data_IF_431403192176
#
_entry.id   IF_431403192176
#
_cell.length_a   1.000
_cell.length_b   1.000
_cell.length_c   1.000
_cell.angle_alpha   90.00
_cell.angle_beta   90.00
_cell.angle_gamma   90.00
#
_symmetry.space_group_name_H-M   'P 1'
#
loop_
_entity.id
_entity.type
_entity.pdbx_description
1 polymer ?
#
# COMPACT_ATOMS: atom_id res chain seq x y z
N UNK A 1 35.52 -3.86 -2.42
CA UNK A 1 34.10 -4.36 -1.49
C UNK A 1 32.91 -4.90 -2.54
N UNK A 2 32.70 -6.44 -2.26
CA UNK A 2 31.62 -6.92 -2.91
C UNK A 2 30.57 -6.02 -2.01
N UNK A 3 29.42 -5.35 -3.48
CA UNK A 3 28.16 -4.62 -2.99
C UNK A 3 27.12 -5.78 -2.20
N UNK A 4 26.56 -5.29 -1.04
CA UNK A 4 25.57 -6.11 -0.30
C UNK A 4 25.23 -6.34 -0.82
N UNK A 5 24.10 -7.71 -0.76
CA UNK A 5 23.34 -7.98 -1.48
C UNK A 5 21.94 -7.77 -1.37
N UNK A 6 21.72 -7.17 0.25
CA UNK A 6 21.19 -6.79 -0.01
C UNK A 6 20.39 -5.23 -0.27
N UNK A 7 21.59 -4.43 -0.22
CA UNK A 7 21.49 -3.30 -0.82
C UNK A 7 20.89 -3.67 -2.40
N UNK A 8 21.61 -4.53 -3.33
CA UNK A 8 21.41 -4.58 -4.24
C UNK A 8 20.08 -4.80 -5.02
N UNK A 9 19.33 -5.39 -4.32
CA UNK A 9 17.79 -6.10 -4.31
C UNK A 9 17.12 -4.72 -3.30
N UNK A 10 17.27 -4.10 -2.33
CA UNK A 10 16.70 -2.77 -2.12
C UNK A 10 16.61 -1.67 -3.23
N UNK A 11 17.61 -2.08 -3.95
CA UNK A 11 17.90 -0.50 -4.84
C UNK A 11 16.93 -0.79 -5.87
N UNK A 12 16.61 -2.14 -6.09
CA UNK A 12 15.25 -2.37 -7.59
C UNK A 12 13.66 -1.52 -7.03
N UNK A 13 13.98 -1.06 -8.44
CA UNK A 13 13.14 0.03 -8.40
C UNK A 13 11.23 -0.79 -8.72
N UNK A 14 10.63 -1.31 -7.74
CA UNK A 14 9.39 -2.40 -8.40
C UNK A 14 8.30 -1.27 -8.00
N UNK A 15 8.26 0.05 -8.55
CA UNK A 15 6.76 0.98 -8.13
C UNK A 15 6.19 0.98 -9.52
N UNK A 16 6.57 0.83 -10.55
CA UNK A 16 5.82 0.63 -11.56
C UNK A 16 5.09 -0.91 -12.02
N UNK A 17 5.80 -1.96 -11.16
CA UNK A 17 4.88 -3.29 -11.07
C UNK A 17 4.11 -3.56 -10.08
N UNK A 18 4.07 -2.72 -9.01
CA UNK A 18 3.34 -2.39 -7.66
C UNK A 18 1.51 -1.92 -8.00
N UNK A 19 0.85 -2.80 -7.75
CA UNK A 19 -0.69 -2.48 -7.94
C UNK A 19 -0.99 -2.58 -6.66
N UNK A 20 -2.27 -1.38 -6.59
CA UNK A 20 -3.00 -1.41 -5.27
C UNK A 20 -4.00 -2.08 -5.83
N UNK A 21 -4.37 -3.18 -4.12
CA UNK A 21 -5.74 -3.79 -4.39
C UNK A 21 -6.12 -3.50 -2.63
N UNK A 22 -7.81 -3.40 -2.31
CA UNK A 22 -8.14 -3.08 -1.31
C UNK A 22 -6.95 -2.35 -0.17
N UNK A 23 -6.76 -0.68 -1.09
CA UNK A 23 -5.97 0.10 0.04
C UNK A 23 -4.56 -0.34 0.20
N UNK A 24 -3.80 -1.65 -0.09
CA UNK A 24 -2.64 -2.41 0.24
C UNK A 24 -2.05 -2.29 -1.30
N UNK A 25 -0.75 -2.29 -1.01
CA UNK A 25 0.48 -2.76 -2.30
C UNK A 25 0.40 -3.80 -2.42
N UNK A 26 0.13 -4.14 -4.00
CA UNK A 26 0.66 -5.69 -4.31
C UNK A 26 1.88 -5.38 -5.04
N UNK A 27 2.90 -6.06 -5.00
CA UNK A 27 3.73 -7.16 -6.09
C UNK A 27 3.65 -8.39 -6.52
N UNK A 28 3.35 -9.07 -7.86
CA UNK A 28 3.05 -9.67 -7.69
C UNK A 28 4.23 -11.05 -7.56
N UNK A 29 4.02 -12.03 -7.61
CA UNK A 29 5.37 -13.23 -6.77
C UNK A 29 6.14 -13.33 -8.13
N UNK A 30 5.10 -13.31 -9.55
CA UNK A 30 6.43 -13.24 -10.55
C UNK A 30 6.75 -12.49 -11.37
N UNK A 31 6.25 -10.63 -10.34
CA UNK A 31 7.49 -10.06 -10.40
C UNK A 31 8.60 -9.81 -9.71
N UNK A 32 8.29 -10.18 -8.77
CA UNK A 32 9.26 -10.20 -7.65
C UNK A 32 10.51 -11.51 -7.79
N UNK A 33 9.93 -12.17 -8.34
CA UNK A 33 10.68 -13.67 -8.67
C UNK A 33 11.84 -13.34 -10.06
N UNK A 34 11.21 -12.35 -10.83
CA UNK A 34 12.01 -12.18 -11.94
C UNK A 34 13.08 -11.53 -11.16
N UNK A 35 12.96 -10.29 -10.58
CA UNK A 35 13.73 -9.21 -10.24
C UNK A 35 14.79 -10.16 -9.19
N UNK A 36 14.73 -10.83 -8.60
CA UNK A 36 15.35 -11.74 -7.92
C UNK A 36 16.49 -12.52 -8.67
N UNK A 37 15.76 -13.42 -9.77
CA UNK A 37 16.51 -14.15 -10.55
C UNK A 37 17.28 -13.59 -11.68
N UNK A 38 16.90 -12.13 -11.73
CA UNK A 38 18.05 -11.08 -12.78
C UNK A 38 19.33 -10.80 -11.92
N UNK A 39 19.37 -10.68 -10.69
CA UNK A 39 20.22 -10.26 -9.78
C UNK A 39 21.45 -11.81 -9.17
N UNK A 40 20.18 -12.75 -9.07
CA UNK A 40 20.50 -13.67 -8.21
C UNK A 40 19.96 -15.23 -9.07
N UNK A 41 20.73 -15.35 -10.23
CA UNK A 41 20.28 -17.12 -10.46
C UNK A 41 20.14 -17.93 -9.96
N UNK A 42 21.29 -18.10 -9.43
CA UNK A 42 20.87 -19.48 -7.78
C UNK A 42 20.08 -19.34 -6.91
N UNK A 43 19.83 -17.97 -6.62
CA UNK A 43 18.42 -18.46 -5.83
C UNK A 43 17.60 -19.30 -5.94
N UNK A 44 16.65 -19.39 -4.58
CA UNK A 44 16.06 -20.51 -4.80
C UNK A 44 14.75 -20.39 -4.05
N UNK A 45 13.83 -21.39 -3.13
CA UNK A 45 12.52 -21.47 -2.35
C UNK A 45 12.33 -22.28 -1.93
N UNK A 46 11.73 -22.29 -0.27
CA UNK A 46 11.25 -23.32 -0.17
C UNK A 46 9.80 -23.77 0.29
N UNK A 47 9.16 -24.40 0.18
CA UNK A 47 7.59 -24.37 0.69
C UNK A 47 7.25 -25.38 1.40
N UNK A 48 7.38 -24.73 2.69
CA UNK A 48 7.35 -26.00 3.85
C UNK A 48 6.17 -26.83 3.88
N UNK A 49 6.26 -27.89 4.17
CA UNK A 49 5.13 -29.09 4.56
C UNK A 49 5.77 -29.74 5.94
N UNK A 50 4.17 -30.32 6.42
CA UNK A 50 4.27 -30.93 7.17
C UNK A 50 3.40 -32.39 7.12
N UNK A 51 3.67 -33.39 7.82
CA UNK A 51 2.83 -34.74 7.80
C UNK A 51 1.83 -35.00 8.32
N UNK A 52 0.54 -34.69 8.33
CA UNK A 52 -0.46 -35.43 8.75
C UNK A 52 -0.87 -36.70 9.69
N UNK A 53 -1.74 -36.66 10.78
CA UNK A 53 -1.44 -38.42 11.23
C UNK A 53 -1.89 -39.07 10.76
N UNK A 54 -2.14 -39.18 9.43
CA UNK A 54 -3.08 -40.37 8.50
C UNK A 54 -2.20 -40.15 7.50
N UNK A 55 -0.75 -39.46 7.54
CA UNK A 55 0.13 -39.40 6.20
C UNK A 55 0.11 -38.49 4.72
N UNK A 56 -0.61 -37.94 5.15
CA UNK A 56 -0.95 -37.42 3.78
C UNK A 56 0.04 -36.03 4.48
N UNK A 57 1.00 -35.72 3.01
CA UNK A 57 1.59 -34.31 2.96
C UNK A 57 1.07 -33.05 2.61
N UNK A 58 0.75 -31.96 3.65
CA UNK A 58 0.28 -30.73 3.26
C UNK A 58 1.02 -29.41 2.97
N UNK A 59 1.10 -28.57 2.55
CA UNK A 59 1.73 -27.24 2.68
C UNK A 59 0.94 -26.21 3.22
N UNK A 60 0.07 -26.75 4.25
CA UNK A 60 0.12 -25.77 5.39
C UNK A 60 -0.01 -25.77 6.55
N UNK A 61 0.08 -24.98 7.92
CA UNK A 61 0.02 -25.02 9.33
C UNK A 61 -1.52 -24.54 10.16
N UNK A 62 -1.75 -25.14 10.99
CA UNK A 62 -2.84 -24.98 11.39
C UNK A 62 -2.99 -24.68 13.51
N UNK A 63 -3.67 -23.79 13.47
CA UNK A 63 -4.10 -24.05 15.22
C UNK A 63 -5.48 -25.15 15.27
N UNK A 64 -5.76 -25.78 14.39
CA UNK A 64 -7.51 -26.01 14.42
C UNK A 64 -8.57 -25.26 14.59
N UNK A 65 -8.19 -23.61 14.17
CA UNK A 65 -9.27 -23.19 13.82
C UNK A 65 -8.83 -21.79 12.45
N UNK A 66 -7.69 -21.66 12.20
CA UNK A 66 -7.12 -21.43 11.20
C UNK A 66 -5.99 -21.85 10.68
N UNK A 67 -6.01 -21.16 9.60
CA UNK A 67 -4.47 -22.04 9.14
C UNK A 67 -3.12 -20.63 8.56
N UNK A 68 -2.16 -21.17 8.23
CA UNK A 68 -1.17 -20.40 7.57
C UNK A 68 -0.13 -20.91 6.84
N UNK A 69 0.37 -20.73 5.97
CA UNK A 69 1.96 -21.11 4.98
C UNK A 69 3.37 -20.12 5.00
N UNK A 70 4.09 -21.39 5.09
CA UNK A 70 4.94 -20.85 5.68
C UNK A 70 5.76 -21.36 4.41
N UNK A 71 7.29 -20.19 3.83
CA UNK A 71 7.71 -20.50 2.73
C UNK A 71 9.13 -19.99 3.31
N UNK A 72 10.11 -20.17 2.14
CA UNK A 72 11.64 -19.56 2.52
C UNK A 72 12.13 -19.03 0.91
N UNK A 73 12.87 -17.97 1.32
CA UNK A 73 13.78 -17.52 -0.07
C UNK A 73 14.92 -17.96 0.50
N UNK A 74 15.80 -18.49 -0.36
CA UNK A 74 17.11 -18.52 -0.32
C UNK A 74 17.76 -17.67 -1.31
N UNK A 75 19.23 -16.75 -0.63
CA UNK A 75 20.29 -15.85 -1.57
C UNK A 75 21.18 -16.26 -0.76
N UNK A 76 22.31 -16.32 -2.00
CA UNK A 76 23.68 -16.61 -1.36
C UNK A 76 23.58 -17.13 0.10
N UNK A 77 23.46 -18.47 0.05
CA UNK A 77 23.14 -19.29 1.49
C UNK A 77 22.34 -18.83 2.38
N UNK A 78 21.53 -18.17 2.57
CA UNK A 78 20.96 -16.98 3.76
C UNK A 78 19.42 -17.73 2.95
N UNK A 79 18.62 -17.61 4.36
CA UNK A 79 17.31 -17.66 4.20
C UNK A 79 16.54 -17.25 4.67
N UNK A 80 15.47 -16.47 4.18
CA UNK A 80 14.18 -15.39 4.80
C UNK A 80 13.44 -16.61 5.05
N UNK A 81 12.72 -16.66 5.74
CA UNK A 81 11.32 -17.64 6.11
C UNK A 81 10.42 -16.70 6.37
N UNK A 82 9.57 -17.02 5.99
CA UNK A 82 7.88 -16.02 5.62
C UNK A 82 6.70 -16.79 6.81
N UNK A 83 6.06 -16.51 7.44
CA UNK A 83 4.71 -17.44 7.79
C UNK A 83 3.66 -16.22 7.24
N UNK A 84 2.70 -16.56 6.84
CA UNK A 84 1.58 -15.99 6.31
C UNK A 84 -0.12 -16.58 6.58
N UNK A 85 -0.73 -15.92 7.22
CA UNK A 85 -2.39 -16.68 7.22
C UNK A 85 -3.02 -16.80 5.83
N UNK A 86 -3.82 -17.94 5.79
CA UNK A 86 -4.96 -17.62 4.93
C UNK A 86 -5.76 -16.52 5.14
N UNK A 87 -6.28 -15.73 3.93
CA UNK A 87 -7.03 -14.95 4.48
C UNK A 87 -7.62 -14.52 3.45
N UNK A 88 -9.26 -13.92 3.44
CA UNK A 88 -10.39 -13.61 2.56
C UNK A 88 -9.34 -12.45 1.51
N UNK A 89 -10.59 -11.64 1.09
CA UNK A 89 -10.49 -10.93 0.36
C UNK A 89 -10.26 -9.45 0.86
N UNK A 90 -10.88 -9.44 2.48
CA UNK A 90 -10.76 -8.38 3.31
C UNK A 90 -9.80 -8.32 4.59
N UNK A 91 -8.80 -9.50 4.14
CA UNK A 91 -7.54 -9.79 5.32
C UNK A 91 -7.90 -10.16 6.16
N UNK A 92 -9.17 -10.87 6.16
CA UNK A 92 -9.14 -11.73 7.60
C UNK A 92 -8.96 -12.67 7.76
N UNK A 93 -8.43 -13.97 8.74
CA UNK A 93 -8.19 -15.12 8.76
C UNK A 93 -9.75 -15.86 8.10
N UNK A 94 -9.14 -16.86 7.63
CA UNK A 94 -10.14 -17.87 6.86
C UNK A 94 -10.58 -18.65 7.81
N UNK A 95 -11.68 -19.54 8.09
CA UNK A 95 -11.52 -20.47 9.21
C UNK A 95 -11.42 -22.17 8.31
N UNK A 96 -10.21 -22.79 9.02
CA UNK A 96 -10.23 -23.87 8.25
C UNK A 96 -11.20 -25.01 7.49
N UNK A 97 -12.24 -24.82 8.29
CA UNK A 97 -12.93 -25.81 7.32
C UNK A 97 -13.48 -24.82 6.38
N UNK A 98 -13.68 -23.63 5.68
CA UNK A 98 -13.65 -23.24 4.80
C UNK A 98 -12.60 -22.61 3.65
N UNK A 99 -11.26 -23.08 4.01
CA UNK A 99 -10.53 -23.14 3.21
C UNK A 99 -10.03 -23.82 2.57
N UNK A 100 -9.66 -23.16 0.75
CA UNK A 100 -9.88 -24.15 -0.40
C UNK A 100 -7.95 -24.56 -0.53
N UNK A 101 -7.68 -25.38 -1.76
CA UNK A 101 -6.62 -25.27 -2.11
C UNK A 101 -6.00 -23.67 -2.91
N UNK A 102 -7.19 -23.32 -3.68
CA UNK A 102 -7.10 -22.02 -4.19
C UNK A 102 -6.59 -20.85 -3.46
N UNK A 103 -6.87 -21.07 -2.18
CA UNK A 103 -6.54 -20.06 -0.73
C UNK A 103 -5.73 -20.22 -0.18
N UNK A 104 -4.84 -21.68 0.09
CA UNK A 104 -3.31 -22.25 -0.01
C UNK A 104 -2.57 -21.52 -0.80
N UNK A 105 -2.80 -22.12 -1.89
CA UNK A 105 -1.71 -21.53 -3.09
C UNK A 105 -1.48 -20.25 -3.24
N UNK A 106 -2.93 -19.25 -2.93
CA UNK A 106 -2.68 -17.54 -2.84
C UNK A 106 -1.72 -17.13 -1.70
N UNK A 107 -1.80 -17.80 -0.48
CA UNK A 107 -0.80 -17.53 0.41
C UNK A 107 0.27 -17.69 0.36
N UNK A 108 0.50 -18.91 -0.53
CA UNK A 108 2.19 -19.17 -0.88
C UNK A 108 2.40 -18.52 -1.41
N UNK A 109 2.09 -18.26 -2.58
CA UNK A 109 2.68 -16.71 -3.42
C UNK A 109 2.54 -15.89 -3.35
N UNK A 110 1.82 -15.00 -2.01
CA UNK A 110 2.02 -13.89 -1.33
C UNK A 110 3.36 -13.91 -0.37
N UNK A 111 3.28 -15.10 0.69
CA UNK A 111 4.46 -15.37 1.42
C UNK A 111 5.76 -15.33 0.70
N UNK A 112 5.86 -15.94 -0.31
CA UNK A 112 7.29 -16.43 -1.52
C UNK A 112 7.44 -14.77 -1.68
N UNK A 113 6.60 -13.48 -2.11
CA UNK A 113 6.68 -12.33 -2.46
C UNK A 113 7.15 -11.65 -0.85
N UNK A 114 6.74 -11.89 -0.15
CA UNK A 114 7.17 -11.31 1.57
C UNK A 114 8.64 -11.52 2.14
N UNK A 115 8.62 -12.88 1.53
CA UNK A 115 10.45 -13.75 1.87
C UNK A 115 11.09 -12.69 0.88
N UNK A 116 11.07 -12.59 -0.62
CA UNK A 116 11.83 -11.89 -1.02
C UNK A 116 12.20 -10.48 -0.86
N UNK A 117 11.17 -9.29 -0.28
CA UNK A 117 10.96 -8.44 0.43
C UNK A 117 11.98 -8.37 1.61
N UNK A 118 12.70 -9.68 2.70
CA UNK A 118 13.23 -9.61 3.36
C UNK A 118 14.70 -9.70 3.27
N UNK A 119 14.86 -9.69 1.91
CA UNK A 119 16.18 -9.86 1.39
C UNK A 119 16.53 -8.52 0.69
N UNK A 120 15.34 -7.47 1.10
CA UNK A 120 15.86 -6.14 0.58
C UNK A 120 15.00 -5.61 -0.85
N UNK A 121 14.00 -6.61 -1.45
CA UNK A 121 13.40 -6.13 -2.93
C UNK A 121 11.97 -5.61 -2.65
N UNK A 122 12.30 -4.26 -2.94
CA UNK A 122 11.00 -3.65 -2.83
C UNK A 122 10.05 -3.35 -1.53
N UNK A 123 10.90 -3.63 0.06
CA UNK A 123 10.64 -3.56 1.45
C UNK A 123 9.97 -2.90 1.54
N UNK A 124 10.37 -1.63 1.02
CA UNK A 124 9.19 -0.16 0.96
C UNK A 124 8.14 -0.28 0.97
N UNK A 125 7.60 -1.14 0.10
CA UNK A 125 6.08 -1.06 -0.37
C UNK A 125 5.40 -1.40 0.58
N UNK A 126 5.78 -2.18 1.93
CA UNK A 126 5.36 -2.98 3.14
C UNK A 126 5.49 -1.99 4.35
N UNK A 127 6.08 -0.87 4.15
CA UNK A 127 6.09 0.49 5.10
C UNK A 127 4.27 0.56 5.24
N UNK A 128 4.36 0.37 6.55
CA UNK A 128 2.78 0.93 6.99
C UNK A 128 1.68 0.06 7.22
N UNK A 129 2.32 -0.89 6.86
CA UNK A 129 1.09 -2.81 7.05
C UNK A 129 1.01 -2.91 8.16
N UNK A 130 1.98 -2.67 9.18
CA UNK A 130 2.03 -2.91 10.32
C UNK A 130 1.83 -1.74 11.60
N UNK A 131 0.59 -0.83 10.56
CA UNK A 131 0.34 0.43 11.80
C UNK A 131 -1.13 -0.22 12.10
N UNK A 132 -1.35 0.13 13.64
CA UNK A 132 -2.88 -0.92 13.69
C UNK A 132 -4.11 -0.08 12.99
N UNK A 133 -5.22 -0.84 13.22
CA UNK A 133 -5.95 -1.11 12.17
C UNK A 133 -6.89 0.08 12.33
N UNK A 134 -6.96 0.96 13.97
CA UNK A 134 -7.61 2.12 14.50
C UNK A 134 -6.74 3.31 13.69
N UNK A 135 -5.04 3.34 13.83
CA UNK A 135 -4.72 4.52 13.48
C UNK A 135 -4.86 4.35 11.55
N UNK A 136 -5.14 3.55 10.92
CA UNK A 136 -5.31 3.44 9.29
C UNK A 136 -6.82 3.42 8.99
N UNK A 137 -7.78 3.50 10.11
CA UNK A 137 -9.34 3.99 10.01
C UNK A 137 -8.92 6.02 10.16
N UNK A 138 -8.18 5.99 11.33
CA UNK A 138 -8.00 7.65 11.46
C UNK A 138 -7.82 8.31 10.10
N UNK A 139 -6.82 7.84 9.79
CA UNK A 139 -5.70 7.92 8.68
C UNK A 139 -6.61 8.20 7.44
N UNK A 140 -7.47 7.29 7.16
CA UNK A 140 -8.74 7.50 5.50
C UNK A 140 -9.54 8.46 6.07
N UNK A 141 -10.09 8.11 7.47
CA UNK A 141 -10.89 9.56 7.77
C UNK A 141 -10.38 10.92 7.27
N UNK A 142 -9.38 11.11 7.65
CA UNK A 142 -8.95 12.22 7.06
C UNK A 142 -8.08 12.58 5.86
N UNK A 143 -7.66 11.87 5.20
CA UNK A 143 -7.74 11.63 4.03
C UNK A 143 -8.77 11.91 3.04
N UNK A 144 -10.48 11.10 3.78
CA UNK A 144 -11.45 11.62 3.02
C UNK A 144 -11.75 12.88 3.03
N UNK A 145 -11.66 13.57 4.56
CA UNK A 145 -12.42 14.42 4.65
C UNK A 145 -11.46 15.79 4.17
N UNK A 146 -10.11 15.83 4.07
CA UNK A 146 -9.46 16.49 2.83
C UNK A 146 -9.78 16.52 1.57
N UNK A 147 -10.25 15.07 0.95
CA UNK A 147 -10.92 14.95 -0.57
C UNK A 147 -12.09 15.78 -0.34
N UNK A 148 -12.76 15.80 0.52
CA UNK A 148 -14.48 16.56 0.55
C UNK A 148 -13.93 18.30 0.32
N UNK A 149 -13.26 18.24 1.35
CA UNK A 149 -12.69 19.70 1.42
C UNK A 149 -12.09 20.39 0.27
N UNK A 150 -11.75 19.56 -0.59
CA UNK A 150 -11.05 19.81 -1.51
C UNK A 150 -11.77 20.20 -2.58
N UNK A 151 -12.86 19.31 -3.32
CA UNK A 151 -14.22 19.20 -3.70
C UNK A 151 -15.09 20.30 -3.60
N UNK A 152 -15.21 20.52 -2.50
CA UNK A 152 -15.94 21.33 -2.10
C UNK A 152 -15.03 23.24 -2.55
N UNK A 153 -13.95 23.17 -2.20
CA UNK A 153 -13.16 24.38 -3.33
C UNK A 153 -13.61 24.03 -4.19
N UNK A 154 -12.95 22.93 -5.19
CA UNK A 154 -12.76 23.15 -6.83
C UNK A 154 -14.27 23.85 -6.97
N UNK A 155 -15.51 23.50 -6.32
CA UNK A 155 -16.80 23.76 -6.51
C UNK A 155 -16.97 25.13 -6.74
N UNK A 156 -16.34 25.87 -5.35
CA UNK A 156 -16.76 27.25 -5.23
C UNK A 156 -15.89 27.56 -6.03
N UNK A 157 -14.82 27.72 -6.29
CA UNK A 157 -13.84 28.36 -7.55
C UNK A 157 -14.81 28.43 -9.00
N UNK A 158 -15.09 27.38 -9.17
CA UNK A 158 -16.31 27.27 -10.53
C UNK A 158 -17.23 27.98 -10.42
N UNK A 159 -17.84 27.52 -9.62
CA UNK A 159 -19.24 28.89 -9.41
C UNK A 159 -19.02 30.08 -8.89
N UNK A 160 -18.00 31.02 -8.66
CA UNK A 160 -17.59 32.38 -8.44
C UNK A 160 -16.64 32.37 -10.28
N UNK A 161 -15.93 31.57 -10.77
CA UNK A 161 -15.48 31.93 -11.70
C UNK A 161 -16.80 32.41 -13.49
N UNK A 162 -17.53 30.90 -12.80
CA UNK A 162 -18.68 31.11 -13.98
C UNK A 162 -20.23 32.39 -13.50
N UNK A 163 -19.74 32.77 -12.28
CA UNK A 163 -20.55 34.12 -12.07
C UNK A 163 -19.75 35.38 -12.06
N UNK A 164 -18.40 35.49 -13.06
CA UNK A 164 -17.92 36.20 -13.04
C UNK A 164 -16.43 36.96 -12.01
N UNK A 165 -16.21 36.23 -11.47
CA UNK A 165 -15.04 36.54 -10.47
C UNK A 165 -13.79 36.14 -11.36
N UNK A 166 -12.88 37.12 -10.92
CA UNK A 166 -11.74 37.02 -11.36
C UNK A 166 -10.51 36.05 -11.22
N UNK A 167 -10.04 34.69 -11.98
CA UNK A 167 -9.37 33.88 -11.69
C UNK A 167 -8.03 34.14 -10.77
N UNK A 168 -7.49 34.89 -11.24
CA UNK A 168 -6.00 34.95 -10.85
C UNK A 168 -6.20 35.30 -9.15
N UNK A 169 -7.21 36.44 -9.05
CA UNK A 169 -7.42 36.60 -7.88
C UNK A 169 -8.07 35.01 -6.75
N UNK A 170 -8.61 34.38 -7.21
CA UNK A 170 -9.31 33.20 -7.09
C UNK A 170 -7.43 32.29 -6.14
N UNK A 171 -6.51 32.45 -7.76
CA UNK A 171 -5.45 31.36 -7.33
C UNK A 171 -4.48 32.21 -6.63
N UNK A 172 -4.34 33.63 -6.44
CA UNK A 172 -3.52 33.78 -5.32
C UNK A 172 -3.87 33.82 -4.18
N UNK A 173 -5.14 33.33 -3.60
CA UNK A 173 -5.29 33.64 -2.37
C UNK A 173 -5.01 31.90 -2.28
N UNK A 174 -4.91 31.04 -3.05
CA UNK A 174 -4.89 29.79 -2.73
C UNK A 174 -3.13 29.88 -3.07
N UNK A 175 -2.51 30.33 -3.63
CA UNK A 175 -0.91 30.42 -3.57
C UNK A 175 -0.76 31.08 -2.44
N UNK A 176 -1.42 32.17 -1.40
CA UNK A 176 -0.69 32.70 -0.53
C UNK A 176 -0.68 31.78 0.80
N UNK A 177 -1.62 30.32 1.00
CA UNK A 177 -1.53 29.22 1.88
C UNK A 177 -0.56 28.26 1.79
N UNK A 178 -0.89 28.00 0.33
CA UNK A 178 -0.17 26.49 -0.40
C UNK A 178 1.17 26.82 -0.92
N UNK A 179 2.07 27.48 -0.44
CA UNK A 179 3.30 27.64 -0.44
C UNK A 179 3.75 27.82 -2.04
N UNK A 180 2.63 29.19 -2.12
CA UNK A 180 3.10 29.39 -3.92
C UNK A 180 2.73 28.50 -5.07
N UNK A 181 1.84 27.53 -4.21
CA UNK A 181 1.35 27.00 -5.45
C UNK A 181 -0.22 26.90 -5.62
N UNK A 182 -0.61 27.11 -6.81
CA UNK A 182 -1.77 27.34 -7.31
C UNK A 182 -3.12 26.39 -7.27
N UNK A 183 -2.09 25.43 -8.15
CA UNK A 183 -3.20 23.65 -8.24
C UNK A 183 -4.24 23.23 -6.99
N UNK A 184 -5.05 23.34 -6.53
CA UNK A 184 -5.88 22.89 -5.01
C UNK A 184 -5.51 21.38 -4.85
N UNK A 185 -5.39 21.06 -5.73
CA UNK A 185 -5.17 19.10 -5.68
C UNK A 185 -3.78 19.15 -4.80
N UNK A 186 -2.88 20.35 -4.74
CA UNK A 186 -1.38 20.07 -4.22
C UNK A 186 -1.69 20.87 -2.87
N UNK A 187 -2.88 20.87 -2.29
CA UNK A 187 -3.15 20.91 -0.84
C UNK A 187 -3.22 20.04 0.09
N UNK A 188 -2.13 19.83 1.05
CA UNK A 188 -2.03 18.70 2.14
C UNK A 188 -2.17 18.50 3.30
N UNK A 189 -2.58 19.64 3.96
CA UNK A 189 -3.53 19.72 4.84
C UNK A 189 -4.79 20.61 5.14
N UNK A 190 -5.70 19.58 5.51
CA UNK A 190 -7.52 19.86 5.58
C UNK A 190 -7.33 21.41 6.32
N UNK A 191 -6.59 22.03 7.20
CA UNK A 191 -7.13 23.16 7.85
C UNK A 191 -6.73 24.37 6.72
N UNK A 192 -5.50 23.98 5.75
CA UNK A 192 -5.04 24.96 4.37
C UNK A 192 -6.41 25.52 3.77
N UNK A 193 -6.87 24.05 3.52
CA UNK A 193 -8.13 24.38 2.71
C UNK A 193 -9.03 24.85 3.13
N UNK A 194 -9.62 24.93 4.23
CA UNK A 194 -10.53 25.43 4.98
C UNK A 194 -10.25 26.58 5.18
N UNK A 195 -8.43 27.32 5.54
CA UNK A 195 -8.63 28.51 5.32
C UNK A 195 -8.88 29.24 4.61
N UNK A 196 -8.19 28.60 2.92
CA UNK A 196 -8.66 28.98 1.74
C UNK A 196 -10.09 29.46 1.46
N UNK A 197 -10.80 28.53 1.85
CA UNK A 197 -12.33 28.86 1.34
C UNK A 197 -13.34 29.51 1.95
N UNK A 198 -13.01 30.17 3.57
CA UNK A 198 -13.01 31.15 4.18
C UNK A 198 -12.48 32.45 3.69
N UNK A 199 -11.65 32.35 3.54
CA UNK A 199 -10.86 33.48 2.59
C UNK A 199 -11.54 33.78 1.14
N UNK A 200 -11.76 33.23 0.54
CA UNK A 200 -12.68 32.88 -1.28
C UNK A 200 -13.84 34.00 -0.54
N UNK A 201 -14.84 32.74 0.62
CA UNK A 201 -15.96 33.71 0.73
C UNK A 201 -15.68 34.97 2.05
N UNK A 202 -14.90 35.02 2.39
CA UNK A 202 -14.92 37.02 3.02
C UNK A 202 -15.04 37.72 1.64
N UNK A 203 -13.85 37.51 0.80
CA UNK A 203 -13.42 38.31 -0.73
C UNK A 203 -14.86 38.09 -1.64
N UNK A 204 -15.87 37.46 -1.61
CA UNK A 204 -17.25 37.22 -2.57
C UNK A 204 -18.19 37.31 -1.83
N UNK A 205 -18.73 36.62 -0.74
CA UNK A 205 -19.77 37.04 -0.15
C UNK A 205 -20.27 38.23 0.60
N UNK A 206 -19.00 38.94 1.33
CA UNK A 206 -19.30 39.96 1.54
C UNK A 206 -19.70 41.10 1.11
N UNK A 207 -19.60 40.83 -0.39
CA UNK A 207 -19.38 41.87 -1.59
C UNK A 207 -21.00 41.88 -2.26
N UNK A 208 -22.07 41.29 -1.34
CA UNK A 208 -23.61 41.24 -1.87
C UNK A 208 -24.53 42.03 -0.65
#
# INVERSE_FOLDING_TARGET
MSENYFNQLYAVNVKKKVKKKNGLNYLSWSAAWAEVKKLFPDATYHIYERETPDGLTINYFTDGKTCWVKTGVVINNIEHIEELPVMDFKNQSITLEKVTSSDINKAIQRSLTKACARHGLGLYIYEGEDIPEKEKEEQQEKELQLADQKNALIELMGSLIDGGANKDDIYAIISKHNDGKKNPASIADIEICKKIIADINKKYKEKK
#
